data_IF_296884779737
#
_entry.id   IF_296884779737
#
_cell.length_a   1.000
_cell.length_b   1.000
_cell.length_c   1.000
_cell.angle_alpha   90.00
_cell.angle_beta   90.00
_cell.angle_gamma   90.00
#
_symmetry.space_group_name_H-M   'P 1'
#
loop_
_entity.id
_entity.type
_entity.pdbx_description
1 polymer ?
#
# COMPACT_ATOMS: atom_id res chain seq x y z
N UNK A 1 32.55 15.08 -10.14
CA UNK A 1 32.24 13.69 -10.02
C UNK A 1 31.47 13.51 -9.12
N UNK A 2 30.08 12.74 -8.68
CA UNK A 2 29.78 12.35 -7.53
C UNK A 2 30.57 11.36 -6.81
N UNK A 3 30.79 11.25 -5.89
CA UNK A 3 31.56 9.94 -4.98
C UNK A 3 30.84 8.83 -5.38
N UNK A 4 31.14 7.89 -5.88
CA UNK A 4 30.79 6.73 -6.13
C UNK A 4 29.77 6.34 -4.83
N UNK A 5 29.76 6.55 -3.88
CA UNK A 5 28.93 6.24 -2.52
C UNK A 5 27.66 6.98 -2.68
N UNK A 6 28.05 8.22 -3.55
CA UNK A 6 26.10 9.21 -4.03
C UNK A 6 25.94 8.43 -5.25
N UNK A 7 26.40 7.54 -5.81
CA UNK A 7 25.58 7.15 -7.43
C UNK A 7 25.36 6.13 -6.60
N UNK A 8 25.82 4.89 -6.00
CA UNK A 8 25.24 4.38 -5.25
C UNK A 8 24.15 4.16 -4.33
N UNK A 9 23.76 5.17 -4.01
CA UNK A 9 22.72 5.33 -3.33
C UNK A 9 21.29 5.83 -3.89
N UNK A 10 22.06 6.47 -4.74
CA UNK A 10 20.64 6.82 -6.13
C UNK A 10 20.33 5.79 -7.09
N UNK A 11 21.50 4.37 -7.30
CA UNK A 11 20.80 3.44 -7.65
C UNK A 11 19.77 2.37 -6.90
N UNK A 12 20.41 2.15 -5.50
CA UNK A 12 19.00 1.47 -4.63
C UNK A 12 18.17 2.27 -4.05
N UNK A 13 18.11 3.81 -4.25
CA UNK A 13 17.02 4.37 -4.32
C UNK A 13 15.76 3.98 -5.35
N UNK A 14 16.47 4.50 -6.55
CA UNK A 14 15.59 3.91 -7.78
C UNK A 14 14.95 1.75 -7.84
N UNK A 15 16.08 1.20 -7.48
CA UNK A 15 15.47 0.22 -7.21
C UNK A 15 14.79 -0.28 -6.51
N UNK A 16 14.46 0.59 -5.20
CA UNK A 16 13.64 0.10 -4.28
C UNK A 16 12.35 1.32 -4.69
N UNK A 17 12.58 2.12 -5.13
CA UNK A 17 10.79 2.94 -6.02
C UNK A 17 10.39 1.80 -6.96
N UNK A 18 11.18 1.19 -8.02
CA UNK A 18 10.98 0.05 -9.10
C UNK A 18 9.86 -1.21 -7.68
N UNK A 19 10.74 -1.53 -7.28
CA UNK A 19 10.05 -2.65 -6.54
C UNK A 19 9.15 -2.30 -5.68
N UNK A 20 8.56 -1.24 -4.90
CA UNK A 20 7.65 -0.95 -3.99
C UNK A 20 6.49 -0.04 -4.81
N UNK A 21 6.99 0.33 -5.75
CA UNK A 21 6.15 1.07 -6.57
C UNK A 21 4.98 -0.24 -7.06
N UNK A 22 5.69 -1.22 -7.65
CA UNK A 22 4.77 -2.65 -8.41
C UNK A 22 3.76 -3.00 -7.28
N UNK A 23 4.98 -3.15 -5.94
CA UNK A 23 4.29 -4.10 -4.79
C UNK A 23 3.05 -3.38 -4.56
N UNK A 24 3.17 -2.14 -4.10
CA UNK A 24 2.11 -1.26 -3.61
C UNK A 24 0.82 -0.85 -4.63
N UNK A 25 1.04 -1.21 -6.15
CA UNK A 25 0.24 -1.10 -6.93
C UNK A 25 -0.88 -2.13 -7.09
N UNK A 26 -0.21 -3.54 -7.07
CA UNK A 26 -0.74 -4.54 -6.71
C UNK A 26 -1.35 -4.86 -5.45
N UNK A 27 -0.97 -4.25 -4.55
CA UNK A 27 -1.60 -4.38 -2.94
C UNK A 27 -2.85 -3.52 -3.10
N UNK A 28 -3.28 -2.27 -3.96
CA UNK A 28 -3.74 -1.30 -4.18
C UNK A 28 -5.23 -2.52 -4.33
N UNK A 29 -4.76 -2.97 -5.97
CA UNK A 29 -5.05 -3.87 -6.89
C UNK A 29 -6.13 -4.70 -6.23
N UNK A 30 -5.52 -6.24 -5.09
CA UNK A 30 -6.10 -6.82 -4.05
C UNK A 30 -6.69 -6.32 -3.24
N UNK A 31 -6.53 -5.54 -2.64
CA UNK A 31 -7.19 -4.97 -1.72
C UNK A 31 -8.90 -4.58 -2.12
N UNK A 32 -8.90 -3.69 -3.30
CA UNK A 32 -10.14 -3.66 -4.22
C UNK A 32 -10.82 -4.98 -4.21
N UNK A 33 -10.23 -5.86 -5.43
CA UNK A 33 -11.08 -6.89 -5.39
C UNK A 33 -11.17 -8.02 -3.70
N UNK A 34 -10.79 -7.86 -2.97
CA UNK A 34 -11.12 -8.17 -1.49
C UNK A 34 -12.50 -7.31 -0.90
N UNK A 35 -12.47 -5.68 -1.41
CA UNK A 35 -13.60 -5.66 -1.08
C UNK A 35 -15.05 -5.79 -1.76
N UNK A 36 -14.47 -6.06 -3.23
CA UNK A 36 -15.71 -6.66 -4.16
C UNK A 36 -16.16 -8.07 -3.78
N UNK A 37 -14.85 -8.80 -3.20
CA UNK A 37 -15.29 -10.44 -3.07
C UNK A 37 -16.03 -10.49 -1.38
N UNK A 38 -15.79 -9.28 -0.47
CA UNK A 38 -16.23 -9.33 0.61
C UNK A 38 -18.10 -8.88 0.35
N UNK A 39 -18.35 -7.62 0.00
CA UNK A 39 -19.52 -7.02 -0.48
C UNK A 39 -20.39 -8.66 -1.59
N UNK A 40 -19.97 -9.41 -2.20
CA UNK A 40 -20.49 -10.26 -2.97
C UNK A 40 -21.09 -11.64 -2.00
N UNK A 41 -20.13 -11.65 -0.95
CA UNK A 41 -20.51 -12.66 -0.30
C UNK A 41 -21.53 -12.65 0.78
N UNK A 42 -22.23 -11.29 1.08
CA UNK A 42 -23.32 -10.68 1.75
C UNK A 42 -24.13 -11.19 1.36
N UNK A 43 -25.49 -11.70 1.99
CA UNK A 43 -26.70 -11.86 1.19
C UNK A 43 -27.60 -10.94 1.17
N UNK A 44 -27.28 -9.97 2.53
CA UNK A 44 -28.18 -7.89 2.57
C UNK A 44 -27.72 -7.07 1.82
N UNK A 45 -26.35 -7.76 1.07
CA UNK A 45 -25.84 -6.31 0.32
C UNK A 45 -25.94 -6.91 -2.09
N UNK A 46 -26.56 -6.01 -2.16
CA UNK A 46 -27.15 -5.96 -3.52
C UNK A 46 -25.69 -5.40 -4.35
N UNK A 47 -24.88 -4.43 -3.77
CA UNK A 47 -23.19 -4.42 -4.71
C UNK A 47 -23.77 -2.82 -5.05
N UNK A 48 -25.24 -1.95 -5.17
CA UNK A 48 -25.41 -0.99 -5.21
C UNK A 48 -25.72 -0.20 -4.37
N UNK A 49 -26.75 -0.32 -3.24
CA UNK A 49 -27.28 0.61 -2.60
C UNK A 49 -25.85 0.98 -1.34
N UNK A 50 -24.61 -0.11 -1.23
CA UNK A 50 -23.88 0.32 -0.42
C UNK A 50 -22.71 1.79 -1.10
N UNK A 51 -22.97 1.49 -2.08
CA UNK A 51 -22.43 2.75 -2.82
C UNK A 51 -22.89 4.25 -2.76
N UNK A 52 -24.13 4.00 -2.68
CA UNK A 52 -25.11 5.24 -2.45
C UNK A 52 -24.61 5.61 -1.27
N UNK A 53 -25.35 4.53 -0.15
CA UNK A 53 -25.03 4.28 1.32
C UNK A 53 -23.87 5.43 1.86
N UNK A 54 -22.27 5.03 1.22
CA UNK A 54 -21.22 5.68 1.30
C UNK A 54 -20.92 6.71 0.96
N UNK A 55 -21.60 7.21 -0.33
CA UNK A 55 -21.41 8.32 -0.51
C UNK A 55 -22.61 9.77 0.08
N UNK A 56 -23.89 9.00 0.67
CA UNK A 56 -24.23 10.08 1.60
C UNK A 56 -23.89 10.28 3.04
N UNK A 57 -23.23 9.49 3.40
CA UNK A 57 -22.87 9.19 4.59
C UNK A 57 -21.23 10.46 4.76
N UNK A 58 -21.05 10.58 3.42
CA UNK A 58 -19.71 11.17 3.39
C UNK A 58 -19.86 13.06 3.79
N UNK A 59 -19.17 13.65 4.10
CA UNK A 59 -19.44 15.14 4.26
C UNK A 59 -19.44 15.68 3.61
N UNK A 60 -20.16 16.66 2.78
CA UNK A 60 -20.45 17.32 1.79
C UNK A 60 -19.48 17.56 0.66
N UNK A 61 -18.04 17.99 1.87
CA UNK A 61 -17.14 18.61 0.92
C UNK A 61 -16.32 17.85 0.17
N UNK A 62 -16.55 16.03 0.82
CA UNK A 62 -15.58 15.29 0.64
C UNK A 62 -16.88 14.63 -0.54
N UNK A 63 -18.02 14.65 -0.45
CA UNK A 63 -18.47 14.01 -1.23
C UNK A 63 -18.43 14.79 -2.49
N UNK A 64 -18.80 16.26 -2.80
CA UNK A 64 -18.03 17.06 -3.76
C UNK A 64 -17.15 16.86 -4.99
N UNK A 65 -15.99 16.48 -3.66
CA UNK A 65 -14.86 16.08 -4.43
C UNK A 65 -14.60 14.92 -4.98
N UNK A 66 -15.44 13.79 -4.96
CA UNK A 66 -15.87 12.40 -5.49
C UNK A 66 -16.61 12.97 -6.66
N UNK A 67 -18.02 13.39 -6.13
CA UNK A 67 -18.47 13.59 -7.50
C UNK A 67 -17.78 14.34 -8.85
N UNK A 68 -17.26 15.52 -8.26
CA UNK A 68 -16.33 16.28 -9.42
C UNK A 68 -15.29 15.43 -10.28
N UNK A 69 -14.69 14.80 -8.85
CA UNK A 69 -13.51 13.89 -9.85
C UNK A 69 -14.04 12.79 -10.78
N UNK A 70 -15.04 11.97 -10.62
CA UNK A 70 -16.01 11.33 -11.04
C UNK A 70 -16.53 11.99 -12.73
N UNK A 71 -17.20 13.19 -12.77
CA UNK A 71 -17.76 14.22 -13.54
C UNK A 71 -16.64 14.54 -14.47
N UNK A 72 -15.57 14.78 -13.97
CA UNK A 72 -14.84 15.48 -14.80
C UNK A 72 -13.98 14.62 -16.26
N UNK A 73 -14.19 13.46 -15.33
CA UNK A 73 -13.06 12.22 -16.35
C UNK A 73 -14.19 11.71 -17.30
N UNK A 74 -15.47 11.98 -16.92
CA UNK A 74 -16.83 11.40 -17.80
C UNK A 74 -17.29 11.99 -18.15
N UNK A 75 -16.68 13.34 -18.77
CA UNK A 75 -16.82 14.53 -19.96
C UNK A 75 -16.79 14.00 -20.99
N UNK A 76 -17.85 14.14 -21.95
CA UNK A 76 -18.09 13.42 -23.15
C UNK A 76 -16.94 14.62 -24.38
N UNK A 77 -16.36 14.15 -25.27
CA UNK A 77 -16.10 14.84 -25.81
C UNK A 77 -14.46 14.26 -26.26
N UNK A 78 -13.80 14.83 -26.69
CA UNK A 78 -12.18 14.76 -27.34
C UNK A 78 -11.01 14.99 -25.80
N UNK A 79 -11.85 14.93 -24.50
CA UNK A 79 -10.94 14.86 -23.19
C UNK A 79 -11.42 14.61 -22.02
N UNK A 80 -12.24 13.51 -22.20
CA UNK A 80 -13.06 12.36 -21.55
C UNK A 80 -11.68 11.17 -21.04
N UNK A 81 -11.79 11.13 -20.19
CA UNK A 81 -10.68 9.82 -19.88
C UNK A 81 -11.03 8.29 -20.56
N UNK A 82 -10.26 7.79 -21.67
CA UNK A 82 -10.05 7.30 -22.42
C UNK A 82 -10.58 5.50 -21.82
N UNK A 83 -9.88 5.55 -20.40
CA UNK A 83 -9.93 3.92 -20.04
C UNK A 83 -11.12 3.77 -18.43
N UNK A 84 -11.70 5.04 -18.47
CA UNK A 84 -12.42 5.08 -17.17
C UNK A 84 -13.97 5.82 -17.53
N UNK A 85 -13.44 6.91 -18.32
CA UNK A 85 -15.21 7.82 -18.67
C UNK A 85 -16.26 6.84 -18.78
N UNK A 86 -15.81 5.86 -19.89
CA UNK A 86 -17.15 5.07 -20.00
C UNK A 86 -18.09 4.01 -18.85
N UNK A 87 -17.02 3.58 -18.38
CA UNK A 87 -17.86 2.90 -16.73
C UNK A 87 -18.39 3.98 -16.24
N UNK A 88 -17.98 4.92 -16.02
CA UNK A 88 -18.53 6.05 -15.34
C UNK A 88 -19.85 6.66 -15.84
N UNK A 89 -19.63 6.97 -17.00
CA UNK A 89 -20.75 6.75 -17.93
C UNK A 89 -22.03 6.09 -17.55
N UNK A 90 -21.81 4.82 -18.15
CA UNK A 90 -22.77 3.93 -17.99
C UNK A 90 -23.33 3.70 -16.62
N UNK A 91 -22.61 4.00 -15.17
CA UNK A 91 -23.22 3.72 -14.07
C UNK A 91 -23.18 4.70 -13.37
N UNK A 92 -23.33 6.10 -14.06
CA UNK A 92 -23.24 7.05 -13.18
C UNK A 92 -24.63 7.43 -11.97
N UNK A 93 -25.70 6.68 -12.12
CA UNK A 93 -26.94 6.66 -11.56
C UNK A 93 -27.24 5.81 -10.58
N UNK A 94 -26.19 4.77 -10.68
CA UNK A 94 -26.36 3.67 -9.74
C UNK A 94 -24.86 2.28 -10.00
N UNK A 95 -23.89 2.92 -9.34
CA UNK A 95 -22.64 2.23 -9.40
C UNK A 95 -22.62 1.34 -8.55
N UNK A 96 -22.15 -0.07 -9.23
CA UNK A 96 -21.68 -1.24 -8.84
C UNK A 96 -20.34 -0.68 -7.85
N UNK A 97 -20.27 -1.63 -7.23
CA UNK A 97 -18.71 -1.98 -5.97
C UNK A 97 -17.81 -2.49 -6.78
N UNK A 98 -18.02 -3.09 -7.40
CA UNK A 98 -16.96 -3.34 -8.66
C UNK A 98 -16.69 -2.40 -9.32
N UNK A 99 -17.15 -1.51 -9.90
CA UNK A 99 -17.29 -0.45 -10.96
C UNK A 99 -16.73 0.93 -10.37
N UNK A 100 -17.53 1.34 -8.92
CA UNK A 100 -17.13 2.33 -7.83
C UNK A 100 -15.51 2.35 -7.87
N UNK A 101 -15.23 0.69 -7.26
CA UNK A 101 -13.74 0.89 -6.74
C UNK A 101 -12.36 1.03 -8.09
N UNK A 102 -12.66 0.40 -9.26
CA UNK A 102 -12.11 0.53 -10.32
C UNK A 102 -11.83 2.28 -10.79
N UNK A 103 -13.04 3.02 -10.56
CA UNK A 103 -13.03 4.41 -11.42
C UNK A 103 -12.38 5.26 -10.28
N UNK A 104 -12.50 4.83 -8.41
CA UNK A 104 -11.92 5.79 -7.70
C UNK A 104 -10.54 5.48 -7.49
N UNK A 105 -9.95 6.95 -6.88
CA UNK A 105 -8.54 6.70 -6.48
C UNK A 105 -8.27 6.25 -4.98
N UNK A 106 -7.62 5.67 -4.87
CA UNK A 106 -7.06 4.60 -3.74
C UNK A 106 -7.37 5.35 -2.57
N UNK A 107 -7.26 6.76 -2.36
CA UNK A 107 -7.40 7.56 -1.21
C UNK A 107 -9.20 7.00 -0.90
N UNK A 108 -9.92 7.63 -1.73
CA UNK A 108 -11.74 7.06 -1.53
C UNK A 108 -11.44 5.50 -1.07
N UNK A 109 -10.75 5.05 -2.31
CA UNK A 109 -11.13 3.01 -1.84
C UNK A 109 -10.82 2.99 -0.35
N UNK A 110 -9.77 3.53 0.36
CA UNK A 110 -9.53 2.87 1.31
C UNK A 110 -11.08 3.97 2.36
N UNK A 111 -11.42 4.61 2.14
CA UNK A 111 -12.36 5.57 3.02
C UNK A 111 -13.20 4.82 2.71
N UNK A 112 -14.06 4.25 1.68
CA UNK A 112 -15.22 3.19 1.49
C UNK A 112 -14.72 1.83 2.11
N UNK A 113 -13.57 1.55 2.20
CA UNK A 113 -13.03 0.20 2.68
C UNK A 113 -13.38 0.63 4.60
N UNK A 114 -13.34 2.13 5.25
CA UNK A 114 -13.45 2.14 6.74
C UNK A 114 -15.04 1.86 6.75
N UNK A 115 -15.75 2.26 5.69
CA UNK A 115 -17.03 2.24 5.51
C UNK A 115 -17.96 1.01 5.98
N UNK A 116 -17.36 -0.02 4.73
CA UNK A 116 -17.57 -1.22 4.94
C UNK A 116 -17.78 -1.66 6.25
N UNK A 117 -16.47 -1.66 6.81
CA UNK A 117 -15.71 -2.15 7.83
C UNK A 117 -16.76 -1.87 9.04
N UNK A 118 -16.72 -0.67 9.36
CA UNK A 118 -17.95 -0.17 10.11
C UNK A 118 -19.25 -0.96 9.80
N UNK A 119 -20.20 -0.98 8.72
CA UNK A 119 -21.33 -1.65 8.14
C UNK A 119 -21.31 -2.89 8.52
N UNK A 120 -20.24 -3.62 7.96
CA UNK A 120 -20.41 -5.06 8.25
C UNK A 120 -19.87 -5.63 10.03
N UNK A 121 -19.49 -4.60 10.15
CA UNK A 121 -18.29 -5.10 11.96
C UNK A 121 -17.54 -5.90 11.72
N UNK A 122 -16.71 -6.06 10.83
CA UNK A 122 -15.69 -6.42 10.27
C UNK A 122 -14.28 -6.26 10.94
N UNK A 123 -13.96 -6.02 11.95
CA UNK A 123 -12.69 -5.64 12.48
C UNK A 123 -11.45 -5.89 12.27
N UNK A 124 -11.22 -7.25 11.29
CA UNK A 124 -10.06 -7.36 10.22
C UNK A 124 -10.12 -6.63 9.26
N UNK A 125 -10.53 -6.01 8.37
CA UNK A 125 -11.18 -5.05 7.56
C UNK A 125 -10.60 -3.59 7.90
N UNK A 126 -11.30 -3.22 8.97
CA UNK A 126 -10.75 -2.12 10.12
C UNK A 126 -9.57 -1.93 9.86
N UNK A 127 -8.15 -3.13 10.72
CA UNK A 127 -7.47 -2.79 10.83
C UNK A 127 -6.40 -2.88 9.85
N UNK A 128 -7.03 -4.33 8.73
CA UNK A 128 -6.04 -3.39 6.97
C UNK A 128 -6.69 -2.13 6.70
N UNK A 129 -7.62 -1.58 7.27
CA UNK A 129 -7.99 0.12 6.33
C UNK A 129 -6.83 0.55 6.98
N UNK A 130 -6.07 0.47 8.13
CA UNK A 130 -5.11 1.43 8.86
C UNK A 130 -3.99 0.63 8.07
N UNK A 131 -3.76 -0.27 8.01
CA UNK A 131 -2.36 -0.72 7.54
C UNK A 131 -2.19 0.15 5.77
N UNK A 132 -3.52 -0.07 5.23
CA UNK A 132 -3.42 0.21 3.34
C UNK A 132 -3.18 1.70 3.24
N UNK A 133 -3.04 2.54 4.55
CA UNK A 133 -3.09 3.56 4.86
C UNK A 133 -1.59 3.96 4.56
N UNK A 134 -0.49 3.15 4.97
CA UNK A 134 0.65 3.07 4.92
C UNK A 134 1.04 2.91 3.66
N UNK A 135 0.65 1.73 2.66
CA UNK A 135 0.80 1.33 1.24
C UNK A 135 0.79 2.36 0.61
N UNK A 136 -0.64 3.23 0.57
CA UNK A 136 -0.92 4.55 -0.15
C UNK A 136 0.43 5.47 -0.17
N UNK A 137 0.83 5.53 1.78
CA UNK A 137 2.06 6.72 1.59
C UNK A 137 3.38 6.28 0.59
N UNK A 138 3.77 4.73 0.84
CA UNK A 138 4.68 3.77 -0.13
C UNK A 138 4.50 4.29 -1.67
N UNK A 139 3.34 3.77 -2.38
CA UNK A 139 2.79 4.28 -3.06
C UNK A 139 3.03 5.44 -3.68
N UNK A 140 2.29 6.48 -3.16
CA UNK A 140 2.71 7.70 -3.38
C UNK A 140 4.22 8.38 -3.56
N UNK A 141 4.92 8.04 -2.42
CA UNK A 141 6.37 8.37 -2.45
C UNK A 141 6.79 7.80 -3.70
N UNK A 142 6.59 6.65 -3.90
CA UNK A 142 7.40 6.25 -5.27
C UNK A 142 7.09 6.45 -6.85
N UNK A 143 5.08 6.85 -6.69
CA UNK A 143 5.11 7.54 -8.16
C UNK A 143 5.50 8.77 -8.36
N UNK A 144 5.79 9.56 -6.92
CA UNK A 144 6.37 11.01 -7.15
C UNK A 144 7.71 11.21 -7.26
N UNK A 145 8.44 10.08 -7.44
CA UNK A 145 10.02 10.08 -6.98
C UNK A 145 10.81 10.49 -6.26
N UNK A 146 9.78 10.78 -4.50
CA UNK A 146 10.34 10.98 -3.81
C UNK A 146 11.50 9.64 -3.15
N UNK A 147 12.17 10.59 -2.16
CA UNK A 147 13.38 9.84 -1.65
C UNK A 147 12.52 9.04 -0.35
N UNK A 148 13.00 7.63 -1.52
CA UNK A 148 12.05 6.72 -0.17
C UNK A 148 12.64 6.04 0.91
N UNK A 149 14.15 6.69 0.94
CA UNK A 149 14.85 5.77 2.19
C UNK A 149 15.62 6.86 3.18
N UNK A 150 14.44 8.03 2.94
CA UNK A 150 14.54 9.78 3.33
C UNK A 150 14.14 9.24 5.30
N UNK A 151 14.90 9.54 5.89
CA UNK A 151 15.13 9.21 7.21
C UNK A 151 14.66 7.62 7.80
N UNK A 152 15.19 6.79 6.82
CA UNK A 152 15.80 5.51 7.40
C UNK A 152 16.70 5.62 8.27
N UNK A 153 16.74 6.52 9.73
CA UNK A 153 17.47 6.49 10.44
C UNK A 153 17.31 6.65 12.07
N UNK A 154 17.81 6.49 12.60
CA UNK A 154 17.50 6.35 14.42
C UNK A 154 17.22 8.09 14.93
N UNK A 155 16.90 9.15 13.97
CA UNK A 155 16.33 10.39 14.11
C UNK A 155 14.98 10.40 13.83
N UNK A 156 14.28 9.50 13.49
CA UNK A 156 12.77 9.44 12.78
C UNK A 156 12.12 8.35 13.67
N UNK A 157 11.90 8.81 14.51
CA UNK A 157 11.18 8.05 15.45
C UNK A 157 9.67 8.17 15.39
N UNK A 158 8.60 7.82 15.32
CA UNK A 158 6.97 7.99 15.52
C UNK A 158 6.73 7.02 16.91
N UNK A 159 5.58 7.91 17.37
CA UNK A 159 4.72 7.26 18.24
C UNK A 159 3.80 6.36 18.16
N UNK A 160 3.49 5.96 16.37
CA UNK A 160 2.33 5.01 15.97
C UNK A 160 2.61 3.98 15.91
N UNK A 161 1.54 3.11 16.97
CA UNK A 161 1.67 1.86 16.99
C UNK A 161 1.96 0.99 15.49
N UNK A 162 1.79 0.19 15.71
CA UNK A 162 1.42 -1.13 14.02
C UNK A 162 0.34 -1.59 14.72
N UNK A 163 -0.40 -2.21 13.50
CA UNK A 163 -1.45 -3.08 14.06
C UNK A 163 -1.43 -4.11 14.62
N UNK A 164 -2.38 -4.64 15.19
CA UNK A 164 -2.37 -6.15 16.05
C UNK A 164 -2.13 -7.14 14.71
N UNK A 165 -2.62 -7.13 13.81
CA UNK A 165 -2.13 -8.23 12.05
C UNK A 165 -0.50 -7.89 11.71
N UNK A 166 -0.33 -6.79 12.12
CA UNK A 166 1.53 -6.79 11.67
C UNK A 166 2.47 -7.53 13.04
N UNK A 167 1.92 -7.01 14.14
CA UNK A 167 2.54 -7.71 14.79
C UNK A 167 2.39 -9.42 15.00
N UNK A 168 1.04 -9.84 14.81
CA UNK A 168 0.72 -11.19 14.35
C UNK A 168 1.77 -11.93 13.18
N UNK A 169 1.70 -11.05 12.40
CA UNK A 169 2.69 -11.25 11.32
C UNK A 169 4.00 -11.43 11.74
N UNK A 170 4.59 -10.21 12.10
CA UNK A 170 5.86 -10.47 12.45
C UNK A 170 6.65 -12.16 13.58
N UNK A 171 5.11 -12.59 14.37
CA UNK A 171 5.74 -13.16 15.23
C UNK A 171 5.05 -14.49 14.08
N UNK A 172 4.36 -15.17 13.57
CA UNK A 172 4.20 -15.85 12.86
C UNK A 172 5.63 -16.25 11.62
N UNK A 173 5.84 -15.24 11.29
CA UNK A 173 7.16 -15.33 10.16
C UNK A 173 8.50 -15.13 11.15
N UNK A 174 8.40 -15.47 12.43
CA UNK A 174 9.69 -15.69 13.42
C UNK A 174 10.54 -14.45 13.23
N UNK A 175 10.25 -13.41 13.15
CA UNK A 175 11.04 -11.92 13.35
C UNK A 175 10.83 -11.54 14.46
N UNK A 176 12.06 -11.97 15.28
CA UNK A 176 12.34 -11.96 16.64
C UNK A 176 12.10 -10.36 17.13
N UNK A 177 11.90 -10.32 18.46
CA UNK A 177 11.45 -8.97 19.32
C UNK A 177 12.65 -8.81 19.78
N UNK A 178 13.69 -8.49 19.12
CA UNK A 178 15.33 -7.65 19.89
C UNK A 178 14.86 -5.98 20.30
N UNK A 179 15.66 -5.73 20.86
CA UNK A 179 15.74 -4.24 21.15
C UNK A 179 15.70 -3.42 19.57
N UNK A 180 16.90 -3.69 19.40
CA UNK A 180 17.27 -3.19 17.92
C UNK A 180 16.17 -3.30 16.88
N UNK A 181 15.70 -4.43 16.95
CA UNK A 181 14.37 -4.56 15.97
C UNK A 181 13.43 -3.53 16.35
N UNK A 182 13.07 -3.50 17.77
CA UNK A 182 11.59 -2.29 18.42
C UNK A 182 12.14 -0.83 17.94
N UNK A 183 13.59 -0.74 17.64
CA UNK A 183 13.87 0.53 17.80
C UNK A 183 13.68 0.94 15.74
N UNK A 184 14.08 -0.09 14.96
CA UNK A 184 14.11 0.05 13.75
C UNK A 184 12.49 -0.12 13.46
N UNK A 185 11.51 -0.57 13.64
CA UNK A 185 10.04 -0.37 13.69
C UNK A 185 9.46 0.64 14.73
N UNK A 186 10.26 1.52 15.07
CA UNK A 186 9.33 3.14 15.73
C UNK A 186 9.68 3.94 14.47
N UNK A 187 10.20 3.43 13.19
CA UNK A 187 10.89 4.62 12.55
C UNK A 187 9.40 5.00 11.13
N UNK A 188 9.40 5.25 10.96
CA UNK A 188 7.72 5.37 10.01
C UNK A 188 7.67 4.98 8.47
N UNK A 189 9.08 5.29 8.25
CA UNK A 189 9.51 4.79 6.86
C UNK A 189 9.59 3.63 6.80
N UNK A 190 9.99 2.81 7.90
CA UNK A 190 10.20 1.51 7.82
C UNK A 190 9.41 0.55 8.60
N UNK A 191 8.19 1.54 9.07
CA UNK A 191 6.59 0.68 9.33
C UNK A 191 5.86 0.70 8.01
N UNK A 192 5.92 1.83 7.13
CA UNK A 192 5.38 1.79 5.94
C UNK A 192 5.59 0.59 5.14
N UNK A 193 6.93 0.71 4.81
CA UNK A 193 7.54 -0.44 4.04
C UNK A 193 7.07 -1.97 4.55
N UNK A 194 7.07 -2.32 5.73
CA UNK A 194 6.45 -3.44 6.19
C UNK A 194 5.24 -3.40 6.00
N UNK A 195 4.31 -2.40 6.80
CA UNK A 195 2.25 -2.60 6.17
C UNK A 195 2.19 -2.86 4.66
N UNK A 196 3.30 -2.40 4.01
CA UNK A 196 2.89 -2.69 2.18
C UNK A 196 3.54 -4.32 1.94
N UNK A 197 4.63 -4.57 2.96
CA UNK A 197 5.03 -6.12 3.17
C UNK A 197 4.30 -7.09 3.38
N UNK A 198 3.77 -6.72 4.32
CA UNK A 198 1.95 -7.68 5.70
C UNK A 198 1.50 -7.56 4.32
N UNK A 199 0.65 -7.10 3.99
CA UNK A 199 -0.55 -6.57 2.58
C UNK A 199 -0.45 -7.46 1.87
N UNK A 200 0.83 -7.05 1.45
CA UNK A 200 1.31 -8.32 -0.29
C UNK A 200 1.21 -9.48 0.15
N UNK A 201 1.51 -9.99 1.31
CA UNK A 201 1.76 -11.39 1.92
C UNK A 201 0.01 -12.18 1.87
N UNK A 202 -0.41 -11.29 3.25
CA UNK A 202 -2.05 -11.62 3.18
C UNK A 202 -3.20 -11.47 2.58
N UNK A 203 -2.73 -10.71 1.32
CA UNK A 203 -3.54 -10.39 0.02
C UNK A 203 -3.18 -11.63 -0.65
N UNK A 204 -1.95 -12.65 -0.78
CA UNK A 204 -1.77 -13.91 -1.44
C UNK A 204 -0.83 -12.96 -2.91
N UNK A 205 -0.36 -12.00 -2.56
CA UNK A 205 0.61 -11.31 -3.76
C UNK A 205 1.91 -12.45 -4.23
N UNK A 206 2.77 -12.97 -3.16
CA UNK A 206 3.53 -13.42 -3.97
C UNK A 206 3.48 -14.57 -4.67
N UNK A 207 2.07 -15.21 -4.83
CA UNK A 207 1.35 -16.84 -5.75
C UNK A 207 0.78 -15.73 -6.92
N UNK A 208 0.31 -14.52 -6.64
CA UNK A 208 -0.81 -14.05 -8.20
C UNK A 208 -0.09 -12.71 -8.39
N UNK A 209 0.73 -12.31 -8.04
CA UNK A 209 1.78 -11.07 -8.89
C UNK A 209 3.62 -11.59 -8.94
N UNK A 210 3.46 -12.41 -9.81
CA UNK A 210 4.43 -12.92 -9.76
C UNK A 210 5.82 -12.10 -10.35
N UNK A 211 5.53 -10.61 -10.77
CA UNK A 211 6.30 -9.90 -11.26
C UNK A 211 6.95 -9.30 -9.63
N UNK A 212 5.77 -8.61 -9.58
CA UNK A 212 6.33 -8.17 -8.00
C UNK A 212 7.14 -8.46 -7.30
N UNK A 213 6.76 -10.18 -7.07
CA UNK A 213 7.42 -11.05 -6.71
C UNK A 213 9.04 -10.99 -7.26
N UNK A 214 9.71 -11.17 -8.41
CA UNK A 214 10.40 -11.24 -8.89
C UNK A 214 11.60 -9.80 -8.70
N UNK A 215 11.01 -8.71 -8.45
CA UNK A 215 11.25 -7.50 -8.50
C UNK A 215 11.94 -7.41 -6.65
N UNK A 216 11.35 -7.76 -6.07
CA UNK A 216 11.13 -8.35 -4.53
C UNK A 216 12.52 -8.82 -4.33
N UNK A 217 12.22 -10.37 -4.85
CA UNK A 217 13.87 -11.23 -4.88
C UNK A 217 15.11 -9.85 -5.94
N UNK A 218 14.77 -9.54 -6.64
CA UNK A 218 15.63 -9.02 -6.96
C UNK A 218 16.28 -7.91 -5.71
N UNK A 219 15.63 -7.01 -5.43
CA UNK A 219 15.87 -6.14 -4.34
C UNK A 219 16.60 -6.51 -3.60
N UNK A 220 16.39 -7.52 -2.95
CA UNK A 220 16.47 -8.28 -1.35
C UNK A 220 17.76 -8.92 -2.00
N UNK A 221 18.53 -9.41 -2.95
CA UNK A 221 19.80 -10.00 -3.37
C UNK A 221 20.54 -8.76 -3.25
N UNK A 222 19.85 -7.23 -4.04
CA UNK A 222 20.91 -5.82 -4.40
C UNK A 222 20.93 -5.81 -2.79
N UNK A 223 19.90 -5.83 -1.82
CA UNK A 223 20.50 -5.19 -0.73
C UNK A 223 21.54 -6.13 0.10
N UNK A 224 21.31 -6.80 0.17
CA UNK A 224 22.25 -7.72 1.15
C UNK A 224 23.90 -8.01 0.35
N UNK A 225 24.44 -7.65 -0.78
CA UNK A 225 25.46 -7.11 -1.20
C UNK A 225 25.78 -5.62 -0.94
N UNK A 226 25.15 -4.45 -0.75
CA UNK A 226 25.24 -3.48 -0.37
C UNK A 226 25.64 -3.30 0.91
N UNK A 227 24.77 -4.55 1.88
CA UNK A 227 25.43 -4.69 3.10
C UNK A 227 26.75 -5.27 3.80
N UNK A 228 27.27 -5.96 2.58
CA UNK A 228 28.57 -6.84 2.51
C UNK A 228 29.44 -5.96 2.18
N UNK A 229 29.24 -4.86 1.53
CA UNK A 229 30.39 -3.62 1.06
C UNK A 229 30.48 -2.98 1.62
N UNK A 230 29.74 -2.09 2.50
CA UNK A 230 29.59 -0.95 3.26
C UNK A 230 29.70 -1.37 4.83
N UNK A 231 30.39 -2.69 5.24
CA UNK A 231 30.48 -3.38 6.38
C UNK A 231 29.42 -3.02 7.98
N UNK A 232 29.61 -3.44 8.69
CA UNK A 232 28.18 -3.63 10.04
C UNK A 232 27.94 -2.01 10.48
N UNK A 233 28.94 -1.42 10.62
CA UNK A 233 29.12 -0.48 11.77
C UNK A 233 28.04 1.07 11.20
N UNK A 234 27.42 1.06 10.00
CA UNK A 234 26.51 2.21 9.50
C UNK A 234 25.20 1.61 9.78
N UNK A 235 24.65 2.57 10.37
CA UNK A 235 23.45 2.81 11.13
C UNK A 235 22.26 2.46 9.77
N UNK A 236 22.28 3.50 9.14
CA UNK A 236 21.31 3.21 7.66
C UNK A 236 21.80 1.63 7.26
N UNK A 237 22.80 0.99 6.50
CA UNK A 237 23.18 -0.12 6.35
C UNK A 237 22.67 -1.31 7.24
N UNK A 238 22.17 -1.05 8.35
CA UNK A 238 21.28 -2.17 9.35
C UNK A 238 20.12 -1.67 9.38
N UNK A 239 19.58 -0.61 9.11
CA UNK A 239 18.08 -0.93 7.97
C UNK A 239 17.85 -1.48 6.98
N UNK A 240 19.06 -1.51 5.95
CA UNK A 240 18.85 -2.19 5.12
C UNK A 240 18.95 -3.37 4.85
N UNK A 241 20.03 -3.85 5.90
CA UNK A 241 19.79 -5.58 6.11
C UNK A 241 18.29 -5.94 6.60
N UNK A 242 17.49 -5.39 7.42
CA UNK A 242 16.47 -5.38 8.40
C UNK A 242 15.30 -5.94 7.04
N UNK A 243 15.59 -4.73 5.84
CA UNK A 243 14.35 -4.51 5.26
C UNK A 243 14.33 -5.67 4.22
N UNK A 244 15.78 -6.09 4.09
CA UNK A 244 16.14 -7.26 3.48
C UNK A 244 15.59 -8.89 3.83
N UNK A 245 15.34 -8.90 4.89
CA UNK A 245 15.09 -10.17 6.27
C UNK A 245 13.69 -10.00 5.99
N UNK A 246 12.84 -8.51 5.85
CA UNK A 246 11.60 -8.45 6.41
C UNK A 246 10.74 -8.82 4.69
N UNK A 247 11.82 -8.55 3.27
CA UNK A 247 11.52 -8.97 2.04
C UNK A 247 11.42 -10.45 2.30
N UNK A 248 12.03 -11.06 2.70
CA UNK A 248 12.01 -12.27 2.54
C UNK A 248 11.52 -13.71 3.48
N UNK A 249 11.07 -12.93 4.43
CA UNK A 249 9.85 -13.56 5.17
C UNK A 249 8.24 -12.92 4.60
N UNK A 250 8.59 -11.63 3.39
CA UNK A 250 6.83 -11.77 2.88
C UNK A 250 6.96 -12.70 1.61
N UNK A 251 8.37 -13.40 1.05
CA UNK A 251 8.56 -14.07 -0.23
C UNK A 251 8.18 -15.52 0.38
N UNK A 252 8.11 -15.73 1.29
CA UNK A 252 8.04 -17.81 2.20
C UNK A 252 8.31 -17.63 3.39
#
# INVERSE_FOLDING_TARGET
>A
KPSSAASDVYKRQDELRKAFLAVSQDVERLAKTSMVTRASRLDDEDGYGIVADFMRAQQRRYRSYIERDLSSRMSAGIVGDVYTGRIIGHYRDAMPVWAFLEVVTFGTALAFCLFCSERWDDAVMREEHYILKGVKAVRNCCSHGSCIVNGMDGSNECDYALSSLVYDWLAEKGVGNSKTRRAKLRNRRMQQLLETLVMFDRLGGPALCPRSTALLEGLRASLLGTCESYGVQNGFVSYLRFLANLIDKALG
#
